data_IF_711705594366
#
_entry.id   IF_711705594366
#
_cell.length_a   1.000
_cell.length_b   1.000
_cell.length_c   1.000
_cell.angle_alpha   90.00
_cell.angle_beta   90.00
_cell.angle_gamma   90.00
#
_symmetry.space_group_name_H-M   'P 1'
#
loop_
_entity.id
_entity.type
_entity.pdbx_description
1 polymer ?
#
# COMPACT_ATOMS: atom_id res chain seq x y z
N UNK A 1 -9.02 10.11 11.26
CA UNK A 1 -10.02 9.08 11.26
C UNK A 1 -9.70 8.00 10.25
N UNK A 2 -9.01 6.48 10.38
CA UNK A 2 -8.55 5.58 10.13
C UNK A 2 -9.47 5.18 9.42
N UNK A 3 -9.00 4.84 7.61
CA UNK A 3 -10.32 4.55 6.85
C UNK A 3 -9.56 2.95 6.29
N UNK A 4 -10.62 2.36 5.86
CA UNK A 4 -9.53 1.17 5.64
C UNK A 4 -9.25 0.84 4.30
N UNK A 5 -9.84 2.23 3.60
CA UNK A 5 -8.94 2.26 1.86
C UNK A 5 -7.56 2.67 1.95
N UNK A 6 -6.84 3.13 3.34
CA UNK A 6 -5.28 3.07 3.19
C UNK A 6 -4.98 3.86 4.20
N UNK A 7 -6.00 4.16 5.21
CA UNK A 7 -5.62 5.09 6.67
C UNK A 7 -4.27 6.00 6.51
N UNK A 8 -2.80 5.51 7.40
CA UNK A 8 -1.92 6.30 7.01
C UNK A 8 -1.03 5.28 6.59
N UNK A 9 -1.11 4.38 5.66
CA UNK A 9 -0.24 3.79 4.52
C UNK A 9 -0.71 1.97 4.74
N UNK A 10 0.05 1.34 3.70
CA UNK A 10 -0.15 -0.01 3.77
C UNK A 10 0.88 -0.93 4.07
N UNK A 11 0.57 -1.83 4.96
CA UNK A 11 1.88 -2.66 5.65
C UNK A 11 1.17 -3.96 5.01
N UNK A 12 2.23 -5.10 5.08
CA UNK A 12 1.70 -6.30 5.06
C UNK A 12 2.37 -7.62 5.90
N UNK A 13 2.05 -8.15 6.76
CA UNK A 13 2.61 -9.45 7.68
C UNK A 13 3.15 -10.53 7.05
N UNK A 14 3.93 -11.30 8.15
CA UNK A 14 4.47 -12.38 7.46
C UNK A 14 3.89 -13.87 6.63
N UNK A 15 2.66 -13.36 6.68
CA UNK A 15 1.51 -14.07 6.25
C UNK A 15 1.39 -13.94 5.21
N UNK A 16 1.49 -12.42 4.32
CA UNK A 16 0.95 -12.04 3.00
C UNK A 16 -0.16 -11.29 3.31
N UNK A 17 -0.66 -10.82 4.54
CA UNK A 17 -2.10 -9.95 4.57
C UNK A 17 -1.95 -8.48 5.01
N UNK A 18 -2.63 -7.88 3.74
CA UNK A 18 -2.47 -6.43 3.97
C UNK A 18 -3.08 -5.76 5.21
N UNK A 19 -2.88 -4.89 5.34
CA UNK A 19 -3.68 -4.13 6.63
C UNK A 19 -3.08 -2.54 6.48
N UNK A 20 -3.63 -1.66 6.80
CA UNK A 20 -3.53 -0.05 7.24
C UNK A 20 -3.07 0.10 8.56
N UNK A 21 -1.77 1.14 8.85
CA UNK A 21 -1.61 1.63 9.81
C UNK A 21 -2.45 2.65 10.27
N UNK A 22 -2.89 2.78 11.51
CA UNK A 22 -3.87 3.10 12.71
C UNK A 22 -5.41 2.11 12.18
N UNK A 23 -4.69 1.23 11.57
CA UNK A 23 -6.25 0.28 11.49
C UNK A 23 -5.72 -1.00 11.18
N UNK A 24 -5.05 -1.66 12.05
CA UNK A 24 -4.96 -2.87 12.20
C UNK A 24 -6.34 -4.35 12.83
N UNK A 25 -6.63 -5.18 11.76
CA UNK A 25 -7.54 -5.82 11.91
C UNK A 25 -8.98 -5.24 12.02
N UNK A 26 -8.85 -5.37 13.29
CA UNK A 26 -10.49 -4.94 14.04
C UNK A 26 -10.39 -3.93 14.91
N UNK A 27 -9.07 -3.39 15.01
CA UNK A 27 -8.84 -2.07 15.63
C UNK A 27 -8.59 -1.16 15.13
N UNK A 28 -9.26 -0.09 15.39
CA UNK A 28 -9.22 1.30 14.47
C UNK A 28 -8.68 2.13 16.07
N UNK A 29 -7.55 3.19 16.17
CA UNK A 29 -6.31 3.27 16.76
C UNK A 29 -7.35 4.94 16.59
N UNK A 30 -7.05 5.63 17.67
CA UNK A 30 -7.20 7.18 18.04
C UNK A 30 -6.07 7.68 16.99
N UNK A 31 -6.76 9.08 16.15
CA UNK A 31 -6.00 9.48 15.75
C UNK A 31 -5.05 10.85 16.13
N UNK A 32 -4.47 10.58 16.79
CA UNK A 32 -3.81 11.61 17.89
C UNK A 32 -2.23 12.32 16.83
N UNK A 33 -2.30 11.90 15.56
CA UNK A 33 -1.05 12.82 14.30
C UNK A 33 -0.07 11.79 14.71
N UNK A 34 0.29 10.70 15.01
CA UNK A 34 0.95 9.96 15.13
C UNK A 34 1.06 9.34 14.11
N UNK A 35 0.88 9.27 12.57
CA UNK A 35 1.41 9.34 11.89
C UNK A 35 1.47 10.52 10.33
N UNK A 36 0.85 11.80 10.80
CA UNK A 36 1.39 12.70 10.50
C UNK A 36 3.32 12.57 9.52
N UNK A 37 3.98 12.16 9.84
CA UNK A 37 5.51 12.36 9.51
C UNK A 37 5.61 11.34 8.55
N UNK A 38 6.98 11.37 7.56
CA UNK A 38 7.34 10.21 6.24
C UNK A 38 7.65 9.05 6.93
N UNK A 39 7.27 8.36 6.68
CA UNK A 39 7.17 6.94 6.94
C UNK A 39 7.33 5.80 5.86
N UNK A 40 7.98 4.87 5.81
CA UNK A 40 8.22 4.06 4.84
C UNK A 40 6.76 3.16 5.03
N UNK A 41 6.19 2.64 3.77
CA UNK A 41 5.29 1.73 3.21
C UNK A 41 5.59 0.82 2.50
N UNK A 42 4.38 -0.39 2.85
CA UNK A 42 4.98 -1.60 1.83
C UNK A 42 4.08 -1.33 0.06
N UNK A 43 2.89 -0.45 0.74
CA UNK A 43 1.74 -0.36 -0.67
C UNK A 43 1.10 1.03 0.22
N UNK A 44 0.86 1.58 -1.37
CA UNK A 44 -0.02 3.34 -1.16
C UNK A 44 -1.02 3.06 -1.73
N UNK A 45 -2.55 3.66 -1.15
CA UNK A 45 -3.55 3.65 -1.96
C UNK A 45 -4.03 3.46 -3.58
N UNK A 46 -4.86 2.68 -4.19
CA UNK A 46 -5.05 2.68 -5.10
C UNK A 46 -5.97 4.22 -5.77
N UNK A 47 -6.64 4.48 -4.39
CA UNK A 47 -7.31 6.13 -4.73
C UNK A 47 -6.25 6.96 -5.18
N UNK A 48 -4.85 7.41 -4.53
CA UNK A 48 -3.81 8.28 -5.21
C UNK A 48 -2.50 7.69 -5.04
N UNK A 49 -1.99 7.03 -6.28
CA UNK A 49 -0.40 6.65 -5.93
C UNK A 49 0.16 7.40 -6.79
N UNK A 50 1.35 7.55 -6.61
CA UNK A 50 2.80 8.23 -7.21
C UNK A 50 3.78 7.16 -7.40
N UNK A 51 4.12 6.97 -8.70
CA UNK A 51 5.33 5.78 -8.81
C UNK A 51 6.21 6.89 -10.08
N UNK A 52 7.19 5.89 -9.58
CA UNK A 52 8.30 6.33 -11.00
C UNK A 52 7.92 5.66 -12.36
N UNK A 53 7.32 6.50 -13.50
CA UNK A 53 6.87 5.85 -14.84
C UNK A 53 8.23 4.90 -15.62
N UNK A 54 9.19 5.11 -15.24
CA UNK A 54 10.37 4.00 -16.14
C UNK A 54 9.85 3.21 -15.28
N UNK A 55 9.97 2.69 -13.77
CA UNK A 55 9.41 1.62 -12.88
C UNK A 55 8.69 1.04 -13.25
N UNK A 56 7.59 1.69 -13.36
CA UNK A 56 6.08 1.24 -13.79
C UNK A 56 6.26 0.50 -15.40
N UNK A 57 6.11 1.10 -16.09
CA UNK A 57 6.64 0.26 -17.53
C UNK A 57 7.78 -0.71 -17.85
N UNK A 58 8.78 -0.65 -17.24
CA UNK A 58 9.67 -2.09 -17.24
C UNK A 58 8.83 -2.90 -16.22
N UNK A 59 7.64 -2.41 -15.28
CA UNK A 59 7.34 -3.89 -14.30
C UNK A 59 5.81 -4.62 -15.35
N UNK A 60 5.51 -3.60 -16.03
CA UNK A 60 4.37 -4.06 -16.99
C UNK A 60 3.05 -3.32 -16.31
N UNK A 61 3.27 -2.68 -15.46
CA UNK A 61 1.93 -1.90 -15.01
C UNK A 61 1.24 -2.33 -14.31
N UNK A 62 0.02 -2.19 -14.24
CA UNK A 62 -1.10 -3.05 -13.62
C UNK A 62 -0.80 -4.37 -13.71
N UNK A 63 -1.51 -5.85 -12.77
CA UNK A 63 -1.95 -6.38 -13.27
C UNK A 63 -3.66 -6.92 -13.97
N UNK A 64 -3.71 -7.06 -15.11
CA UNK A 64 -4.95 -7.06 -15.49
C UNK A 64 -6.03 -7.96 -15.50
N UNK A 65 -5.11 -9.48 -14.61
CA UNK A 65 -5.87 -10.57 -14.04
C UNK A 65 -6.66 -9.89 -12.37
N UNK A 66 -6.66 -8.94 -11.85
CA UNK A 66 -7.16 -8.05 -11.11
C UNK A 66 -8.37 -7.65 -11.28
N UNK A 67 -9.87 -7.57 -10.90
CA UNK A 67 -10.29 -7.21 -11.70
C UNK A 67 -10.98 -6.10 -10.82
N UNK A 68 -10.37 -6.05 -9.27
CA UNK A 68 -10.79 -4.84 -8.38
C UNK A 68 -10.33 -5.14 -6.92
N UNK A 69 -9.02 -4.58 -6.50
CA UNK A 69 -8.85 -4.19 -5.32
C UNK A 69 -7.09 -5.31 -5.49
N UNK A 70 -6.16 -4.98 -4.73
CA UNK A 70 -5.07 -5.75 -4.60
C UNK A 70 -3.76 -5.11 -5.99
N UNK A 71 -4.61 -4.47 -6.79
CA UNK A 71 -3.66 -4.60 -8.10
C UNK A 71 -3.07 -3.45 -7.95
N UNK A 72 -2.86 -2.51 -6.77
CA UNK A 72 -1.79 -1.40 -6.64
C UNK A 72 -0.56 -1.93 -5.32
N UNK A 73 -0.91 -3.07 -4.55
CA UNK A 73 -0.82 -4.05 -3.94
C UNK A 73 0.22 -4.69 -4.55
N UNK A 74 0.01 -5.29 -5.48
CA UNK A 74 1.02 -6.27 -6.65
C UNK A 74 1.70 -5.50 -6.82
N UNK A 75 1.60 -4.22 -7.65
CA UNK A 75 2.66 -3.26 -8.07
C UNK A 75 3.63 -2.98 -7.02
N UNK A 76 3.30 -2.61 -6.38
CA UNK A 76 4.00 -1.89 -4.90
C UNK A 76 4.92 -3.10 -4.16
N UNK A 77 4.45 -4.26 -4.62
CA UNK A 77 5.28 -5.92 -4.05
C UNK A 77 6.58 -5.74 -5.17
N UNK A 78 5.88 -5.85 -6.25
CA UNK A 78 7.05 -5.76 -7.37
C UNK A 78 7.69 -4.84 -7.62
N UNK A 79 7.47 -3.77 -7.47
CA UNK A 79 8.45 -2.46 -7.21
C UNK A 79 9.88 -2.82 -6.04
N UNK A 80 8.99 -3.20 -4.66
CA UNK A 80 9.81 -3.22 -3.87
C UNK A 80 10.90 -4.45 -4.14
N UNK A 81 10.85 -5.39 -4.65
CA UNK A 81 11.47 -6.66 -4.97
C UNK A 81 12.56 -5.84 -6.05
N UNK A 82 11.87 -5.47 -7.25
CA UNK A 82 12.87 -4.72 -8.20
C UNK A 82 13.93 -4.12 -7.90
N UNK A 83 13.82 -3.52 -6.79
CA UNK A 83 14.93 -2.93 -6.23
C UNK A 83 16.41 -3.56 -5.34
N UNK A 84 16.34 -5.04 -5.33
CA UNK A 84 17.69 -5.81 -5.26
C UNK A 84 18.34 -5.93 -6.69
#
# INVERSE_FOLDING_TARGET
>A
MFEYAGAAGGLIDALGYPFCKGRIMQTIEKDEQQYDGISEVFWGSGAALLVNAKAFHQLGGFDGEYFAHQEEIDLCWRMKRSWR
#
